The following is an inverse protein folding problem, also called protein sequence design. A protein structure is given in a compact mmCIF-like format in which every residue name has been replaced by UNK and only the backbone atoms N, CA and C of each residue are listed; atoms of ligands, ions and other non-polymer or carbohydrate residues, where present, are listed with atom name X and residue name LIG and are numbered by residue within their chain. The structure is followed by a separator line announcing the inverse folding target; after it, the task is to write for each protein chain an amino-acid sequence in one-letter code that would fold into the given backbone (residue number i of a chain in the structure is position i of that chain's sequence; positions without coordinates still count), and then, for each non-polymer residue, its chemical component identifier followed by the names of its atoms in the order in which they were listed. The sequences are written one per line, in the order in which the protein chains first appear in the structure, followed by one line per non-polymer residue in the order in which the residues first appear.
data_IF_442029022437
#
_entry.id   IF_442029022437
#
_cell.length_a   1.000
_cell.length_b   1.000
_cell.length_c   1.000
_cell.angle_alpha   90.00
_cell.angle_beta   90.00
_cell.angle_gamma   90.00
#
_symmetry.space_group_name_H-M   'P 1'
#
loop_
_entity.id
_entity.type
_entity.pdbx_description
1 polymer ?
#
# COMPACT_ATOMS: atom_id res chain seq x y z
N UNK A 1 18.44 -13.77 10.71
CA UNK A 1 17.57 -13.68 9.83
C UNK A 1 18.06 -12.63 8.85
N UNK A 2 17.70 -13.48 7.52
CA UNK A 2 17.83 -12.60 5.87
C UNK A 2 16.56 -12.06 5.69
N UNK A 3 16.01 -10.96 5.49
CA UNK A 3 15.45 -10.01 5.32
C UNK A 3 15.04 -9.56 4.03
N UNK A 4 14.34 -10.44 2.98
CA UNK A 4 14.08 -10.08 1.48
C UNK A 4 12.90 -8.99 1.28
N UNK A 5 12.73 -7.34 1.51
CA UNK A 5 11.30 -6.54 1.51
C UNK A 5 11.18 -6.80 0.58
N UNK A 6 9.42 -6.47 0.64
CA UNK A 6 9.05 -6.79 -0.91
C UNK A 6 7.83 -5.13 -0.58
N UNK A 7 7.40 -4.19 -1.56
CA UNK A 7 6.72 -3.24 -1.50
C UNK A 7 5.47 -3.71 -2.50
N UNK A 8 4.25 -3.34 -2.17
CA UNK A 8 3.27 -3.73 -3.16
C UNK A 8 2.30 -2.20 -3.63
N UNK A 9 2.74 -1.38 -4.67
CA UNK A 9 2.14 -0.46 -4.95
C UNK A 9 0.94 -0.49 -5.50
N UNK A 10 0.15 0.51 -5.21
CA UNK A 10 -1.14 0.57 -5.89
C UNK A 10 -1.31 1.38 -7.01
N UNK A 11 -0.41 2.33 -7.04
CA UNK A 11 0.00 2.74 -8.49
C UNK A 11 1.67 2.32 -9.61
N UNK A 12 2.48 1.38 -9.95
CA UNK A 12 3.45 1.71 -10.17
C UNK A 12 3.93 3.10 -10.38
N UNK A 13 5.32 3.74 -10.29
CA UNK A 13 6.44 4.35 -10.61
C UNK A 13 5.62 5.56 -10.16
N UNK A 14 4.94 6.21 -8.52
CA UNK A 14 4.78 6.96 -8.20
C UNK A 14 5.67 7.38 -7.76
N UNK A 15 6.30 9.05 -8.24
CA UNK A 15 7.35 9.94 -7.37
C UNK A 15 7.72 9.77 -5.96
N UNK A 16 6.96 9.80 -5.11
CA UNK A 16 6.62 9.41 -3.53
C UNK A 16 7.33 8.58 -3.45
N UNK A 17 6.56 7.49 -3.73
CA UNK A 17 6.75 6.19 -3.87
C UNK A 17 7.93 5.52 -3.44
N UNK A 18 8.56 5.96 -5.15
CA UNK A 18 10.58 5.70 -5.41
C UNK A 18 11.07 6.45 -4.50
N UNK A 19 11.07 7.39 -4.13
CA UNK A 19 11.68 8.16 -3.08
C UNK A 19 11.63 7.90 -1.29
N UNK A 20 10.39 7.22 -1.16
CA UNK A 20 10.57 7.05 0.32
C UNK A 20 11.42 5.47 -0.33
N UNK A 21 10.95 4.43 -0.96
CA UNK A 21 11.58 3.43 -1.12
C UNK A 21 13.33 3.66 -1.73
N UNK A 22 13.88 4.30 -1.79
CA UNK A 22 14.78 4.61 -2.23
C UNK A 22 15.16 4.91 -0.44
N UNK A 23 14.93 5.93 0.02
CA UNK A 23 15.11 6.44 1.52
C UNK A 23 15.27 5.08 2.17
N UNK A 24 14.48 3.45 2.17
CA UNK A 24 14.45 2.38 2.93
C UNK A 24 15.37 1.50 2.43
N UNK A 25 15.82 1.60 1.01
CA UNK A 25 16.68 0.83 0.48
C UNK A 25 18.13 1.07 0.96
N UNK A 26 18.41 2.75 1.11
CA UNK A 26 19.76 3.52 1.48
C UNK A 26 19.66 3.29 3.21
N UNK A 27 18.72 2.75 3.86
CA UNK A 27 18.53 2.91 5.57
C UNK A 27 18.94 1.63 5.79
N UNK A 28 18.33 0.38 5.22
CA UNK A 28 18.54 -0.34 5.16
C UNK A 28 19.68 -1.74 4.63
N UNK A 29 20.13 -0.82 3.69
CA UNK A 29 21.60 -1.60 2.68
C UNK A 29 20.61 -2.76 2.41
N UNK A 30 19.68 -2.52 1.70
CA UNK A 30 18.66 -3.42 0.87
C UNK A 30 18.19 -3.51 -0.24
N UNK A 31 18.32 -4.20 -0.96
CA UNK A 31 17.07 -3.67 -2.22
C UNK A 31 16.01 -3.87 -1.76
N UNK A 32 14.52 -3.71 -2.05
CA UNK A 32 13.15 -3.42 -2.36
C UNK A 32 12.83 -4.00 -3.39
N UNK A 33 11.79 -5.49 -3.70
CA UNK A 33 11.42 -5.80 -4.75
C UNK A 33 9.97 -5.15 -4.99
N UNK A 34 9.64 -4.26 -5.94
CA UNK A 34 7.91 -3.70 -6.34
C UNK A 34 7.47 -4.31 -6.95
N UNK A 35 6.15 -4.86 -6.82
CA UNK A 35 5.54 -5.56 -7.07
C UNK A 35 3.65 -4.83 -7.61
N UNK A 36 3.57 -4.50 -8.38
CA UNK A 36 2.11 -3.66 -8.59
C UNK A 36 1.18 -4.47 -7.82
N UNK A 37 0.71 -3.86 -6.97
CA UNK A 37 -0.62 -4.75 -6.05
C UNK A 37 -1.77 -5.82 -6.70
N UNK A 38 -2.46 -6.98 -6.04
CA UNK A 38 -3.32 -7.35 -6.46
C UNK A 38 -4.30 -6.69 -6.96
N UNK A 39 -4.91 -5.69 -6.06
CA UNK A 39 -5.68 -4.63 -6.11
C UNK A 39 -5.64 -3.98 -7.44
N UNK A 40 -4.61 -3.58 -7.70
CA UNK A 40 -4.37 -2.67 -8.73
C UNK A 40 -4.46 -3.66 -10.09
N UNK A 41 -3.98 -4.57 -10.27
CA UNK A 41 -4.13 -5.91 -11.29
C UNK A 41 -5.71 -5.57 -11.08
N UNK A 42 -6.39 -6.06 -10.08
CA UNK A 42 -8.02 -6.31 -10.16
C UNK A 42 -8.65 -5.12 -10.77
N UNK A 43 -8.50 -4.07 -10.10
CA UNK A 43 -8.69 -2.18 -11.09
C UNK A 43 -8.52 -2.09 -12.24
N UNK A 44 -7.15 -2.65 -12.79
CA UNK A 44 -6.80 -2.50 -14.12
C UNK A 44 -7.71 -3.38 -15.32
N UNK A 45 -7.60 -4.96 -15.03
CA UNK A 45 -8.07 -5.96 -15.28
C UNK A 45 -9.96 -5.64 -15.57
N UNK A 46 -10.40 -5.13 -14.73
CA UNK A 46 -11.50 -5.15 -14.37
C UNK A 46 -12.04 -3.97 -15.25
N UNK A 47 -11.10 -2.86 -15.68
CA UNK A 47 -11.75 -2.07 -16.36
C UNK A 47 -12.15 -0.80 -15.59
N UNK A 48 -11.91 -0.88 -14.11
CA UNK A 48 -12.25 0.43 -13.08
C UNK A 48 -12.14 1.83 -14.28
N UNK A 49 -12.68 2.72 -14.31
CA UNK A 49 -12.63 3.73 -14.58
C UNK A 49 -11.56 4.04 -16.10
N UNK A 50 -11.67 3.10 -16.57
CA UNK A 50 -10.93 3.00 -17.84
C UNK A 50 -11.99 3.81 -18.99
N UNK A 51 -11.74 3.67 -20.42
CA UNK A 51 -11.91 3.57 -22.05
C UNK A 51 -12.72 2.69 -22.45
N UNK A 52 -13.88 2.49 -23.08
CA UNK A 52 -14.52 1.77 -23.39
C UNK A 52 -13.58 0.80 -24.55
N UNK A 53 -12.04 1.32 -25.14
CA UNK A 53 -11.57 0.66 -25.91
C UNK A 53 -10.58 -0.35 -25.07
N UNK A 54 -10.18 0.19 -23.77
CA UNK A 54 -9.26 -0.02 -22.80
C UNK A 54 -10.08 -1.41 -21.95
N UNK A 55 -11.63 -0.67 -21.94
CA UNK A 55 -11.84 -2.45 -21.61
C UNK A 55 -12.16 -3.27 -22.95
N UNK A 56 -12.31 -3.45 -23.78
CA UNK A 56 -12.47 -4.10 -24.69
C UNK A 56 -10.94 -4.93 -25.02
N UNK A 57 -10.00 -4.16 -24.97
CA UNK A 57 -8.72 -5.10 -24.79
C UNK A 57 -8.16 -5.49 -24.01
N UNK A 58 -8.48 -4.95 -22.81
CA UNK A 58 -8.58 -6.06 -21.28
C UNK A 58 -9.30 -7.24 -21.43
N UNK A 59 -10.30 -7.68 -21.79
CA UNK A 59 -11.60 -8.39 -22.22
C UNK A 59 -10.98 -9.63 -22.70
N UNK A 60 -10.29 -8.80 -24.30
CA UNK A 60 -9.97 -9.67 -25.23
C UNK A 60 -8.64 -10.73 -24.87
N UNK A 61 -7.69 -9.38 -24.22
CA UNK A 61 -6.63 -10.27 -23.77
C UNK A 61 -6.11 -11.53 -22.48
N UNK A 62 -7.99 -11.08 -21.71
CA UNK A 62 -7.77 -12.01 -20.83
C UNK A 62 -6.40 -11.65 -19.89
N UNK A 63 -6.50 -10.58 -19.16
CA UNK A 63 -5.47 -10.34 -17.97
C UNK A 63 -5.93 -10.97 -17.01
N UNK A 64 -5.09 -12.16 -16.69
CA UNK A 64 -4.94 -12.70 -15.32
C UNK A 64 -5.16 -12.10 -14.27
N UNK A 65 -5.77 -12.14 -13.28
CA UNK A 65 -5.78 -11.49 -11.81
C UNK A 65 -4.61 -12.31 -11.11
N UNK A 66 -3.67 -12.15 -10.22
CA UNK A 66 -2.97 -12.64 -9.25
C UNK A 66 -3.48 -12.43 -7.78
N UNK A 67 -3.24 -13.71 -7.05
CA UNK A 67 -3.73 -13.12 -5.52
C UNK A 67 -2.29 -12.71 -4.89
N UNK A 68 -2.44 -12.92 -3.40
CA UNK A 68 -1.28 -12.23 -2.89
C UNK A 68 -0.69 -13.61 -2.43
N UNK A 69 -1.19 -14.65 -3.04
CA UNK A 69 -0.11 -15.98 -2.72
C UNK A 69 0.84 -16.30 -3.87
N UNK A 70 0.31 -15.56 -5.09
CA UNK A 70 1.31 -15.50 -6.44
C UNK A 70 1.82 -14.45 -6.13
N UNK A 71 1.50 -13.43 -5.95
CA UNK A 71 3.19 -12.36 -5.05
C UNK A 71 3.79 -12.91 -4.43
N UNK A 72 3.47 -13.81 -3.25
CA UNK A 72 4.66 -14.63 -2.25
C UNK A 72 5.64 -15.61 -3.37
N UNK A 73 5.32 -15.70 -4.47
CA UNK A 73 5.94 -16.74 -4.92
C UNK A 73 6.60 -16.23 -5.57
N UNK A 74 6.18 -15.61 -6.73
CA UNK A 74 6.50 -14.76 -7.40
C UNK A 74 8.32 -13.76 -6.97
N UNK A 75 7.96 -13.22 -5.81
CA UNK A 75 8.87 -12.42 -4.87
C UNK A 75 9.93 -14.21 -4.50
N UNK A 76 9.71 -15.23 -4.19
CA UNK A 76 10.61 -16.02 -3.54
C UNK A 76 11.29 -16.49 -4.73
N UNK A 77 10.82 -16.60 -5.87
CA UNK A 77 11.51 -16.83 -7.18
C UNK A 77 12.57 -15.86 -7.51
N UNK A 78 11.98 -14.60 -7.50
CA UNK A 78 13.20 -13.58 -8.11
C UNK A 78 14.15 -13.30 -6.59
N UNK A 79 14.08 -14.08 -5.58
CA UNK A 79 15.00 -13.81 -4.77
C UNK A 79 15.69 -14.97 -4.63
N UNK A 80 15.09 -16.19 -5.35
CA UNK A 80 15.83 -17.72 -5.88
C UNK A 80 16.00 -18.05 -4.10
N UNK A 81 14.03 -18.10 -3.42
CA UNK A 81 14.21 -18.51 -2.27
C UNK A 81 13.77 -19.60 -2.00
N UNK A 82 13.60 -20.81 -0.81
CA UNK A 82 12.41 -21.70 -0.73
C UNK A 82 11.32 -21.42 -0.86
N UNK A 83 10.32 -21.99 -1.03
CA UNK A 83 9.26 -22.42 -1.00
C UNK A 83 8.42 -22.31 0.00
N UNK A 84 9.26 -22.75 0.55
CA UNK A 84 8.42 -22.98 2.55
C UNK A 84 8.80 -21.72 2.76
N UNK A 85 9.55 -20.51 2.80
CA UNK A 85 9.94 -19.43 3.08
C UNK A 85 8.52 -18.60 3.37
N UNK A 86 8.63 -17.81 4.89
CA UNK A 86 7.57 -17.16 5.43
C UNK A 86 7.54 -15.81 4.64
N UNK A 87 6.41 -15.02 4.93
CA UNK A 87 6.38 -13.62 5.14
C UNK A 87 5.84 -13.00 6.30
N UNK A 88 6.89 -12.01 6.45
CA UNK A 88 6.57 -11.11 7.63
C UNK A 88 5.32 -9.95 7.08
N UNK A 89 4.49 -9.98 7.90
CA UNK A 89 3.39 -8.97 7.71
C UNK A 89 3.12 -8.29 8.81
N UNK A 90 3.46 -6.60 8.81
CA UNK A 90 3.64 -5.77 9.09
C UNK A 90 2.63 -5.22 9.76
N UNK A 91 1.27 -5.71 10.79
CA UNK A 91 -0.09 -6.31 10.98
C UNK A 91 0.13 -6.42 12.56
N UNK A 92 -1.09 -5.38 13.63
CA UNK A 92 -1.10 -5.49 14.76
C UNK A 92 -2.43 -6.19 14.78
N UNK A 93 -2.64 -6.55 15.56
CA UNK A 93 -4.14 -7.03 16.37
C UNK A 93 -5.19 -5.67 17.31
N UNK A 94 -4.03 -4.37 16.89
CA UNK A 94 -5.05 -3.18 16.87
C UNK A 94 -5.23 -2.17 15.76
N UNK A 95 -5.06 -2.69 14.34
CA UNK A 95 -4.97 -2.60 13.66
C UNK A 95 -6.75 -2.30 12.58
N UNK A 96 -7.61 -3.47 13.08
CA UNK A 96 -8.68 -3.99 12.42
C UNK A 96 -9.60 -4.97 13.59
N UNK A 97 -11.03 -5.22 13.79
CA UNK A 97 -11.46 -6.27 14.24
C UNK A 97 -10.82 -7.91 13.26
N UNK A 98 -10.84 -7.74 12.14
CA UNK A 98 -10.87 -8.56 11.36
C UNK A 98 -9.48 -9.02 11.22
N UNK A 99 -8.42 -8.25 11.70
CA UNK A 99 -7.10 -8.33 11.62
C UNK A 99 -6.55 -9.26 13.19
N UNK A 100 -7.67 -8.40 14.42
CA UNK A 100 -7.08 -9.34 15.52
C UNK A 100 -7.57 -10.91 15.50
N UNK A 101 -8.97 -11.31 14.99
CA UNK A 101 -9.52 -12.03 14.61
C UNK A 101 -8.15 -13.27 14.00
N UNK A 102 -8.36 -12.69 12.93
CA UNK A 102 -7.34 -13.43 11.58
C UNK A 102 -6.08 -13.73 12.51
N UNK A 103 -5.19 -12.99 13.42
CA UNK A 103 -4.40 -13.25 14.05
C UNK A 103 -3.75 -14.20 15.13
N UNK A 104 -4.82 -13.72 16.06
CA UNK A 104 -5.24 -14.43 16.74
C UNK A 104 -5.47 -15.95 16.69
N UNK A 105 -6.44 -16.19 15.83
CA UNK A 105 -7.13 -17.66 15.50
C UNK A 105 -5.49 -18.63 15.15
N UNK A 106 -4.64 -17.78 14.58
CA UNK A 106 -3.07 -18.66 14.50
C UNK A 106 -2.09 -18.02 15.30
N UNK A 107 -2.41 -17.35 16.48
CA UNK A 107 -1.09 -17.20 17.17
C UNK A 107 0.07 -16.35 16.84
N UNK A 108 -0.55 -16.13 15.72
CA UNK A 108 0.87 -14.99 15.01
C UNK A 108 1.67 -15.63 13.63
N UNK A 109 1.06 -16.94 13.76
CA UNK A 109 1.52 -17.57 12.83
C UNK A 109 1.25 -19.09 12.05
N UNK A 110 1.16 -18.44 10.96
CA UNK A 110 -0.19 -19.31 10.00
C UNK A 110 0.92 -20.03 8.82
N UNK A 111 0.86 -21.16 9.34
CA UNK A 111 1.63 -22.26 8.30
C UNK A 111 1.00 -22.82 7.54
N UNK A 112 0.03 -22.81 7.24
CA UNK A 112 -0.88 -22.92 5.76
C UNK A 112 -0.58 -21.82 4.53
N UNK A 113 -0.72 -20.42 5.47
CA UNK A 113 -0.40 -19.46 4.55
C UNK A 113 1.24 -18.77 3.96
N UNK A 114 1.90 -19.70 4.93
CA UNK A 114 3.23 -19.21 5.41
C UNK A 114 3.40 -18.09 6.16
N UNK A 115 2.97 -17.54 6.87
CA UNK A 115 2.69 -16.04 6.82
C UNK A 115 2.69 -15.55 8.73
N UNK A 116 3.78 -15.21 8.97
CA UNK A 116 3.92 -14.82 10.53
C UNK A 116 4.03 -13.00 10.53
N UNK A 117 3.56 -12.91 11.93
CA UNK A 117 3.21 -11.39 12.50
C UNK A 117 4.29 -10.75 13.47
N UNK A 118 5.39 -10.23 12.84
CA UNK A 118 6.43 -10.69 13.80
C UNK A 118 6.08 -8.80 15.17
N UNK A 119 5.19 -8.25 14.55
CA UNK A 119 4.19 -7.05 15.53
C UNK A 119 2.88 -7.07 15.63
N UNK A 120 2.63 -8.13 16.26
CA UNK A 120 1.39 -8.43 16.29
C UNK A 120 0.48 -7.45 17.36
N UNK A 121 1.39 -7.39 18.52
CA UNK A 121 0.99 -7.51 19.70
C UNK A 121 1.54 -5.54 20.01
N UNK A 122 2.03 -5.24 19.02
CA UNK A 122 2.59 -3.91 19.08
C UNK A 122 1.22 -2.94 19.21
N UNK A 123 1.91 -1.35 19.93
CA UNK A 123 0.79 -0.59 20.31
C UNK A 123 1.15 0.71 19.32
N UNK A 124 0.42 1.31 19.23
CA UNK A 124 0.89 2.62 18.86
C UNK A 124 2.06 3.54 19.49
N UNK A 125 2.25 2.99 20.54
CA UNK A 125 3.18 3.71 21.46
C UNK A 125 4.35 2.79 21.07
N UNK A 126 4.42 1.52 21.31
CA UNK A 126 5.76 0.81 20.90
C UNK A 126 6.11 1.15 19.19
N UNK A 127 5.27 1.01 18.33
CA UNK A 127 5.62 1.54 16.91
C UNK A 127 6.37 3.22 17.36
N UNK A 128 6.05 4.10 17.83
CA UNK A 128 6.57 5.67 18.04
C UNK A 128 7.83 5.06 18.51
N UNK A 129 8.19 4.65 20.09
CA UNK A 129 9.20 4.20 20.57
C UNK A 129 10.34 3.92 19.74
N UNK A 130 9.82 2.71 18.77
CA UNK A 130 10.79 2.25 17.47
C UNK A 130 11.13 2.87 16.75
N UNK A 131 10.73 3.99 16.23
CA UNK A 131 10.73 5.26 14.81
C UNK A 131 11.61 5.87 15.45
N UNK A 132 11.89 6.06 17.14
CA UNK A 132 12.69 7.07 17.64
C UNK A 132 13.80 6.53 18.12
N UNK A 133 14.05 5.79 18.23
CA UNK A 133 14.88 4.52 18.74
C UNK A 133 16.18 4.54 17.77
N UNK A 134 15.57 3.95 16.76
CA UNK A 134 16.30 3.57 15.47
C UNK A 134 16.37 4.52 14.47
N UNK A 135 15.78 6.07 15.07
CA UNK A 135 15.76 6.94 13.49
C UNK A 135 14.91 6.76 12.15
N UNK A 136 14.10 5.88 12.44
CA UNK A 136 13.48 5.80 10.81
C UNK A 136 12.73 6.95 10.70
N UNK A 137 12.55 7.61 9.68
CA UNK A 137 11.63 8.16 9.37
C UNK A 137 10.16 7.22 8.86
N UNK A 138 9.05 8.32 9.15
CA UNK A 138 8.14 7.44 8.40
C UNK A 138 7.69 8.01 6.46
N UNK A 139 7.23 7.05 5.61
CA UNK A 139 7.20 7.90 4.40
C UNK A 139 6.08 9.22 4.13
N UNK A 140 6.31 9.64 2.94
CA UNK A 140 5.47 10.89 2.96
C UNK A 140 4.42 10.92 2.85
N UNK A 141 3.50 10.06 2.46
CA UNK A 141 1.83 9.92 2.55
C UNK A 141 1.58 9.55 3.65
N UNK A 142 2.64 9.80 5.17
CA UNK A 142 2.23 9.74 6.16
C UNK A 142 1.83 11.25 6.71
N UNK A 143 2.62 12.21 6.04
CA UNK A 143 2.41 13.89 6.32
C UNK A 143 1.56 13.93 5.21
N UNK A 144 0.84 13.57 4.30
CA UNK A 144 0.09 13.91 3.64
C UNK A 144 -1.13 13.46 4.01
N UNK A 145 -1.58 12.37 4.69
CA UNK A 145 -2.83 11.59 4.64
C UNK A 145 -2.95 10.62 6.11
N UNK A 146 -1.69 10.85 6.83
CA UNK A 146 -1.69 10.28 8.15
C UNK A 146 -1.73 8.87 8.26
N UNK A 147 -1.71 8.00 7.00
CA UNK A 147 -1.52 6.93 6.84
C UNK A 147 -1.09 6.66 5.24
N UNK A 148 -0.40 5.30 5.06
CA UNK A 148 -0.17 4.57 4.13
C UNK A 148 -0.87 4.96 2.75
N UNK A 149 -0.92 5.71 1.76
CA UNK A 149 -1.29 5.99 0.46
C UNK A 149 -1.99 4.32 -0.29
N UNK A 150 -3.56 4.03 0.24
CA UNK A 150 -4.25 2.94 -0.23
C UNK A 150 -5.86 2.85 -0.76
N UNK A 151 -5.75 4.31 -2.12
CA UNK A 151 -6.85 3.37 -2.24
C UNK A 151 -7.14 4.89 -3.72
N UNK A 152 -8.00 4.73 -4.09
CA UNK A 152 -8.00 5.52 -5.47
C UNK A 152 -10.00 6.09 -5.24
N UNK A 153 -9.66 6.40 -4.02
CA UNK A 153 -10.97 7.40 -3.81
C UNK A 153 -10.92 8.55 -3.02
N UNK A 154 -11.82 9.54 -3.33
CA UNK A 154 -11.99 11.12 -2.77
C UNK A 154 -11.35 11.36 -1.87
N UNK A 155 -10.82 10.36 -0.79
CA UNK A 155 -10.01 10.79 0.19
C UNK A 155 -8.57 11.00 -0.46
N UNK A 156 -8.01 10.20 -1.17
CA UNK A 156 -6.63 9.70 -1.39
C UNK A 156 -6.63 10.89 -2.43
N UNK A 157 -7.20 10.76 -3.50
CA UNK A 157 -7.27 11.73 -5.13
C UNK A 157 -7.17 13.07 -4.42
N UNK A 158 -8.00 13.37 -3.76
CA UNK A 158 -8.04 15.34 -3.84
C UNK A 158 -6.76 15.59 -3.15
N UNK A 159 -5.91 15.06 -1.95
CA UNK A 159 -4.86 15.53 -1.08
C UNK A 159 -3.64 14.95 -2.32
N UNK A 160 -3.56 14.08 -2.87
CA UNK A 160 -2.70 13.58 -4.25
C UNK A 160 -2.65 14.61 -5.35
N UNK A 161 -3.83 15.25 -5.79
CA UNK A 161 -3.87 16.12 -6.99
C UNK A 161 -3.28 17.47 -6.27
N UNK A 162 -3.59 17.67 -5.22
CA UNK A 162 -3.05 18.73 -4.31
C UNK A 162 -1.76 19.11 -3.89
N UNK A 163 -0.97 18.14 -3.28
CA UNK A 163 0.33 17.89 -3.04
C UNK A 163 0.83 17.15 -4.15
N UNK A 164 0.81 16.47 -4.58
CA UNK A 164 1.65 15.50 -5.66
C UNK A 164 1.14 15.79 -7.04
N UNK A 165 0.90 16.58 -8.03
CA UNK A 165 0.02 16.82 -8.91
C UNK A 165 0.53 15.59 -10.13
N UNK A 166 2.10 15.62 -10.01
CA UNK A 166 3.10 14.38 -11.23
C UNK A 166 2.15 13.26 -10.89
N UNK A 167 2.41 12.34 -9.76
CA UNK A 167 1.84 11.22 -9.11
C UNK A 167 0.33 11.79 -9.65
N UNK A 168 -0.70 12.40 -9.28
CA UNK A 168 -1.96 12.38 -9.70
C UNK A 168 -1.94 12.42 -11.29
N UNK A 169 -1.43 12.93 -12.04
CA UNK A 169 -1.14 12.78 -13.50
C UNK A 169 -0.86 11.02 -14.02
N UNK A 170 0.25 10.16 -13.15
CA UNK A 170 0.43 9.32 -13.71
C UNK A 170 -0.77 8.21 -12.99
N UNK A 171 -1.35 8.57 -12.20
CA UNK A 171 -2.64 7.64 -11.60
C UNK A 171 -3.76 8.05 -13.13
N UNK A 172 -3.68 9.41 -13.74
CA UNK A 172 -4.66 9.64 -14.53
C UNK A 172 -4.47 8.54 -15.78
N UNK A 173 -3.03 8.48 -15.85
CA UNK A 173 -2.68 7.62 -17.04
C UNK A 173 -3.34 6.18 -16.84
N UNK A 174 -2.94 6.00 -15.87
CA UNK A 174 -3.87 4.82 -15.62
C UNK A 174 -4.99 4.37 -15.43
N UNK A 175 -5.79 5.36 -15.18
CA UNK A 175 -7.35 5.14 -14.97
C UNK A 175 -7.92 6.51 -15.37
N UNK A 176 -7.87 6.35 -16.87
CA UNK A 176 -8.56 7.92 -17.48
C UNK A 176 -9.34 8.95 -16.68
N UNK A 177 -10.67 8.04 -16.47
CA UNK A 177 -12.07 8.57 -15.26
C UNK A 177 -11.86 8.97 -13.95
N UNK A 178 -10.61 8.53 -13.84
CA UNK A 178 -10.16 8.91 -12.12
C UNK A 178 -10.58 10.41 -11.62
N UNK A 179 -10.56 11.11 -12.53
CA UNK A 179 -11.22 12.74 -12.16
C UNK A 179 -12.35 12.42 -11.51
N UNK A 180 -13.67 11.83 -12.21
CA UNK A 180 -15.16 10.90 -11.70
C UNK A 180 -15.26 11.54 -10.42
N UNK A 181 -14.30 10.49 -9.57
CA UNK A 181 -14.25 10.51 -8.04
C UNK A 181 -13.95 12.09 -7.46
N UNK A 182 -13.19 13.14 -7.92
CA UNK A 182 -13.41 13.98 -7.67
C UNK A 182 -14.88 15.21 -7.65
N UNK A 183 -15.35 14.98 -8.94
CA UNK A 183 -16.38 15.16 -8.91
C UNK A 183 -17.75 14.92 -8.00
N UNK A 184 -17.87 13.93 -6.92
CA UNK A 184 -18.04 13.21 -5.90
C UNK A 184 -18.39 13.94 -4.67
N UNK A 185 -17.15 14.53 -4.40
CA UNK A 185 -16.96 15.71 -3.32
C UNK A 185 -17.59 17.34 -3.83
N UNK A 186 -18.26 17.42 -4.57
CA UNK A 186 -18.91 18.83 -4.91
C UNK A 186 -20.26 18.12 -4.83
N UNK A 187 -20.72 16.98 -5.56
CA UNK A 187 -21.91 16.40 -5.08
C UNK A 187 -22.84 16.24 -3.51
N UNK A 188 -22.06 15.31 -3.45
CA UNK A 188 -21.79 14.97 -1.60
C UNK A 188 -21.73 15.45 -0.51
N UNK A 189 -20.64 15.91 -0.69
CA UNK A 189 -19.81 17.00 0.48
C UNK A 189 -19.66 15.81 1.72
N UNK A 190 -19.12 14.55 1.15
CA UNK A 190 -18.79 13.68 2.38
C UNK A 190 -17.31 13.68 2.71
N UNK A 191 -16.88 14.90 2.93
CA UNK A 191 -15.26 14.78 3.19
C UNK A 191 -15.05 15.88 4.36
N UNK A 192 -14.83 14.70 4.89
CA UNK A 192 -14.43 15.09 6.63
C UNK A 192 -12.70 15.42 6.73
N UNK A 193 -12.99 16.55 6.70
CA UNK A 193 -10.86 17.00 6.22
C UNK A 193 -10.82 16.94 8.19
N UNK A 194 -11.09 16.97 8.63
CA UNK A 194 -11.14 17.45 10.75
C UNK A 194 -10.28 15.68 10.55
N UNK A 195 -10.82 14.80 10.14
CA UNK A 195 -10.31 13.47 10.59
C UNK A 195 -9.26 13.10 9.77
N UNK A 196 -8.88 13.36 8.80
CA UNK A 196 -7.40 13.64 8.15
C UNK A 196 -6.28 14.62 8.50
N UNK A 197 -6.37 15.57 9.00
CA UNK A 197 -6.04 16.45 9.95
C UNK A 197 -5.46 16.17 11.41
N UNK A 198 -6.14 15.56 12.06
CA UNK A 198 -6.01 14.52 13.52
C UNK A 198 -5.07 13.76 13.15
N UNK A 199 -4.91 12.48 12.34
CA UNK A 199 -4.04 11.96 11.85
C UNK A 199 -2.71 12.51 11.40
N UNK A 200 -2.89 13.26 9.96
CA UNK A 200 -1.97 14.16 9.91
C UNK A 200 -0.64 14.76 11.04
N UNK A 201 -1.73 15.06 12.17
CA UNK A 201 -0.90 16.07 13.09
C UNK A 201 0.00 14.55 14.24
N UNK A 202 -0.82 13.35 14.31
CA UNK A 202 0.04 12.18 14.72
C UNK A 202 1.55 11.87 14.47
N UNK A 203 1.21 11.84 13.00
CA UNK A 203 2.26 11.03 12.33
C UNK A 203 3.73 12.06 11.51
N UNK A 204 2.92 13.15 11.36
CA UNK A 204 3.74 13.91 10.38
C UNK A 204 4.83 14.47 10.93
N UNK A 205 5.26 14.50 12.75
CA UNK A 205 6.38 14.54 13.16
C UNK A 205 7.61 13.87 13.19
N UNK A 206 7.47 12.35 12.28
CA UNK A 206 8.12 11.14 12.18
C UNK A 206 8.27 10.85 10.61
N UNK A 207 8.29 12.03 9.58
CA UNK A 207 8.61 12.05 8.08
C UNK A 207 9.56 12.88 7.85
#
# INVERSE_FOLDING_TARGET
FNVYPIYYSLCPYMDFELESLKYYEDFFKTKIIKIPSSTFNELYSTGYLQTKEAISISKKNTISTYSNEDIRLMAIEEYGLDKNTYIAVGATVNDSMQRRIGINKVNGLNHKSKKFYPIADFTVSDIEEYLIKYKVKLPIDYKIWGSTFDGLNLRWLGELKEHLPKDFDLVKMYFPFIEAELFRKELLQLWDKKSIEKKINKWSKYC
#
